data_IF_833650470813
#
_entry.id   IF_833650470813
#
_cell.length_a   1.000
_cell.length_b   1.000
_cell.length_c   1.000
_cell.angle_alpha   90.00
_cell.angle_beta   90.00
_cell.angle_gamma   90.00
#
_symmetry.space_group_name_H-M   'P 1'
#
loop_
_entity.id
_entity.type
_entity.pdbx_description
1 polymer ?
#
# COMPACT_ATOMS: atom_id res chain seq x y z
N UNK A 1 -9.29 -18.91 0.35
CA UNK A 1 -8.59 -19.46 -1.19
C UNK A 1 -8.40 -18.14 -1.90
N UNK A 2 -7.63 -17.82 -2.68
CA UNK A 2 -8.07 -17.20 -3.65
C UNK A 2 -8.03 -18.07 -5.23
N UNK A 3 -8.01 -17.24 -5.63
CA UNK A 3 -8.16 -17.52 -7.27
C UNK A 3 -7.20 -16.48 -8.20
N UNK A 4 -6.36 -16.56 -8.26
CA UNK A 4 -4.95 -15.77 -9.00
C UNK A 4 -5.08 -15.56 -10.37
N UNK A 5 -5.71 -16.00 -11.25
CA UNK A 5 -5.75 -16.34 -12.44
C UNK A 5 -6.89 -15.49 -12.84
N UNK A 6 -7.98 -14.79 -12.36
CA UNK A 6 -8.95 -13.88 -12.49
C UNK A 6 -8.32 -12.46 -13.13
N UNK A 7 -8.71 -12.19 -14.47
CA UNK A 7 -8.31 -10.91 -14.55
C UNK A 7 -8.98 -9.71 -14.72
N UNK A 8 -8.28 -8.64 -13.98
CA UNK A 8 -8.87 -6.90 -14.20
C UNK A 8 -8.87 -6.33 -15.76
N UNK A 9 -9.23 -4.79 -15.21
CA UNK A 9 -8.87 -3.66 -16.21
C UNK A 9 -7.45 -3.04 -16.36
N UNK A 10 -7.10 -3.65 -15.16
CA UNK A 10 -5.52 -2.95 -15.24
C UNK A 10 -4.51 -3.89 -15.43
N UNK A 11 -5.11 -5.46 -15.30
CA UNK A 11 -3.93 -6.43 -14.98
C UNK A 11 -4.50 -7.59 -15.16
N UNK A 12 -3.61 -8.57 -16.38
CA UNK A 12 -3.57 -9.87 -17.05
C UNK A 12 -3.75 -11.01 -15.71
N UNK A 13 -3.80 -11.00 -14.15
CA UNK A 13 -4.01 -11.96 -13.38
C UNK A 13 -3.89 -11.03 -12.30
N UNK A 14 -4.42 -11.26 -11.26
CA UNK A 14 -4.31 -11.05 -9.75
C UNK A 14 -3.15 -11.47 -9.32
N UNK A 15 -2.85 -12.31 -9.65
CA UNK A 15 -0.97 -13.05 -8.95
C UNK A 15 0.03 -11.47 -9.55
N UNK A 16 -0.05 -11.06 -10.81
CA UNK A 16 0.72 -10.07 -11.46
C UNK A 16 0.82 -8.71 -10.80
N UNK A 17 -0.99 -8.65 -9.83
CA UNK A 17 -1.25 -7.34 -9.49
C UNK A 17 -0.61 -7.31 -8.32
N UNK A 18 -0.75 -8.62 -7.75
CA UNK A 18 -0.15 -8.57 -6.07
C UNK A 18 1.17 -8.72 -5.99
N UNK A 19 1.83 -8.83 -7.01
CA UNK A 19 3.09 -8.99 -7.05
C UNK A 19 3.98 -7.47 -7.49
N UNK A 20 3.40 -6.97 -8.24
CA UNK A 20 3.99 -5.33 -8.74
C UNK A 20 3.72 -4.56 -7.65
N UNK A 21 2.18 -4.44 -7.11
CA UNK A 21 1.32 -3.87 -5.74
C UNK A 21 1.83 -4.17 -4.99
N UNK A 22 1.82 -5.02 -4.49
CA UNK A 22 1.71 -5.30 -2.85
C UNK A 22 2.90 -4.95 -2.15
N UNK A 23 3.51 -3.87 -1.45
CA UNK A 23 4.31 -3.93 -0.52
C UNK A 23 5.56 -4.64 0.44
N UNK A 24 4.22 -5.60 0.86
CA UNK A 24 4.84 -7.12 1.62
C UNK A 24 4.85 -7.55 0.93
N UNK A 25 4.55 -8.04 -0.54
CA UNK A 25 4.34 -9.15 -1.12
C UNK A 25 5.82 -9.64 -1.86
N UNK A 26 6.98 -8.68 -1.04
CA UNK A 26 8.11 -9.49 -1.42
C UNK A 26 8.97 -8.66 -2.17
N UNK A 27 8.18 -8.49 -3.43
CA UNK A 27 8.92 -7.72 -5.05
C UNK A 27 8.39 -7.08 -5.94
N UNK A 28 7.86 -6.09 -4.75
CA UNK A 28 6.53 -4.98 -5.51
C UNK A 28 7.71 -4.32 -6.55
N UNK A 29 6.69 -3.75 -7.70
CA UNK A 29 7.34 -2.38 -8.45
C UNK A 29 8.12 -1.76 -7.83
N UNK A 30 9.32 -0.87 -8.41
CA UNK A 30 9.80 0.52 -8.07
C UNK A 30 8.57 1.83 -8.51
N UNK A 31 8.07 1.59 -8.73
CA UNK A 31 6.53 2.32 -9.03
C UNK A 31 5.48 2.26 -8.12
N UNK A 32 5.32 1.37 -7.60
CA UNK A 32 4.58 0.53 -6.15
C UNK A 32 5.45 1.46 -5.04
N UNK A 33 6.53 1.12 -4.99
CA UNK A 33 7.45 1.78 -3.69
C UNK A 33 7.14 3.19 -3.83
N UNK A 34 7.19 3.68 -4.81
CA UNK A 34 7.51 5.17 -5.04
C UNK A 34 5.92 5.78 -4.61
N UNK A 35 4.65 5.32 -5.10
CA UNK A 35 3.11 5.60 -5.04
C UNK A 35 2.93 5.31 -3.67
N UNK A 36 3.31 3.88 -2.68
CA UNK A 36 3.06 4.23 -1.48
C UNK A 36 4.00 5.04 -0.53
N UNK A 37 4.48 6.12 -0.42
CA UNK A 37 5.09 6.60 -0.18
C UNK A 37 4.87 8.17 0.02
N UNK A 38 3.30 8.00 -0.90
CA UNK A 38 2.52 9.54 -0.34
C UNK A 38 2.16 9.60 1.15
N UNK A 39 2.80 10.92 1.31
CA UNK A 39 2.29 11.49 2.20
C UNK A 39 1.45 12.85 2.56
N UNK A 40 0.68 13.30 3.68
CA UNK A 40 -0.19 13.99 3.41
C UNK A 40 0.54 15.33 3.59
N UNK A 41 0.94 16.53 3.00
CA UNK A 41 1.25 17.65 2.62
C UNK A 41 1.52 18.96 4.00
N UNK A 42 -0.16 18.26 4.60
CA UNK A 42 0.16 19.39 6.32
C UNK A 42 0.42 21.13 5.87
N UNK A 43 0.36 21.14 5.00
CA UNK A 43 0.80 22.81 4.83
C UNK A 43 -0.51 23.17 4.16
N UNK A 44 -0.66 24.67 4.23
CA UNK A 44 -1.57 25.37 3.43
C UNK A 44 -1.52 25.60 1.60
N UNK A 45 -1.72 24.53 0.73
CA UNK A 45 -1.48 25.00 -0.64
C UNK A 45 -2.65 25.89 -1.66
N UNK A 46 -2.38 27.15 -2.35
CA UNK A 46 -3.57 27.92 -2.83
C UNK A 46 -2.70 27.89 -3.92
N UNK A 47 -1.98 26.76 -4.72
CA UNK A 47 -1.57 26.20 -5.88
C UNK A 47 -2.47 25.18 -6.39
N UNK A 48 -2.80 24.77 -7.46
CA UNK A 48 -3.31 23.08 -7.91
C UNK A 48 -1.73 22.60 -8.01
N UNK A 49 -2.19 21.14 -7.63
CA UNK A 49 -1.16 20.11 -7.94
C UNK A 49 0.32 20.10 -6.95
N UNK A 50 0.31 21.25 -6.06
CA UNK A 50 1.61 21.23 -5.22
C UNK A 50 1.81 20.46 -3.93
N UNK A 51 0.95 19.14 -3.91
CA UNK A 51 1.42 18.02 -2.84
C UNK A 51 2.97 17.31 -3.51
N UNK A 52 3.22 17.61 -2.95
CA UNK A 52 4.42 16.16 -3.12
C UNK A 52 5.18 15.70 -1.84
N UNK A 53 4.49 15.64 -0.53
CA UNK A 53 5.05 15.42 0.14
C UNK A 53 5.10 13.94 0.60
N UNK A 54 6.33 12.76 0.97
CA UNK A 54 6.96 11.64 0.90
C UNK A 54 7.26 11.29 2.38
N UNK A 55 6.37 10.02 3.04
CA UNK A 55 6.91 9.64 4.07
C UNK A 55 8.76 8.96 3.64
N UNK A 56 9.54 9.03 5.11
CA UNK A 56 10.72 8.65 4.89
C UNK A 56 10.91 7.16 4.84
N UNK A 57 10.12 6.47 5.24
CA UNK A 57 9.27 4.59 4.99
C UNK A 57 7.89 4.32 4.93
N UNK A 58 8.12 3.12 4.62
CA UNK A 58 6.81 2.49 4.55
C UNK A 58 6.60 1.77 5.66
N UNK A 59 5.26 1.84 6.03
CA UNK A 59 5.14 1.13 7.47
C UNK A 59 4.27 -0.14 7.27
N UNK A 60 5.73 -1.16 7.18
CA UNK A 60 5.37 -2.36 6.81
C UNK A 60 5.49 -3.19 8.13
N UNK A 61 5.47 -2.76 9.33
CA UNK A 61 5.45 -3.57 10.55
C UNK A 61 4.08 -3.97 10.75
N UNK A 62 4.13 -5.15 10.70
CA UNK A 62 2.76 -5.90 10.88
C UNK A 62 2.37 -6.18 12.30
N UNK A 63 2.70 -6.05 13.48
CA UNK A 63 2.49 -5.93 14.82
C UNK A 63 2.75 -4.34 15.81
N UNK A 64 3.94 -3.72 15.11
CA UNK A 64 3.82 -2.40 16.00
C UNK A 64 3.07 -1.51 14.81
N UNK A 65 3.10 -1.22 13.63
CA UNK A 65 2.64 -0.43 12.70
C UNK A 65 1.29 -0.21 12.71
N UNK A 66 0.86 0.83 11.99
CA UNK A 66 -0.73 1.18 11.80
C UNK A 66 -1.50 0.03 11.40
N UNK A 67 -0.91 -0.67 10.09
CA UNK A 67 -1.42 -1.64 9.70
C UNK A 67 -1.10 -3.26 10.17
N UNK A 68 -1.87 -3.45 10.89
CA UNK A 68 -1.50 -5.00 11.86
C UNK A 68 -1.97 -5.57 10.64
N UNK A 69 -1.24 -7.09 11.40
CA UNK A 69 -1.99 -8.56 11.01
C UNK A 69 -3.11 -8.81 11.64
N UNK A 70 -3.67 -10.16 11.10
CA UNK A 70 -4.90 -10.84 12.02
C UNK A 70 -4.16 -11.02 13.84
N UNK A 71 -2.63 -11.96 13.67
CA UNK A 71 -2.40 -11.87 15.06
C UNK A 71 -2.31 -10.29 16.14
N UNK A 72 -1.75 -9.76 15.24
CA UNK A 72 -1.73 -8.85 15.93
C UNK A 72 -2.53 -7.51 16.14
N UNK A 73 -3.80 -8.03 15.54
CA UNK A 73 -5.18 -6.86 15.89
C UNK A 73 -5.54 -6.54 16.98
N UNK A 74 -5.69 -5.08 16.97
CA UNK A 74 -6.13 -4.77 18.18
C UNK A 74 -7.72 -5.18 18.03
N UNK A 75 -8.36 -5.65 17.41
CA UNK A 75 -9.80 -6.68 17.47
C UNK A 75 -9.63 -7.32 16.14
N UNK A 76 -10.00 -8.54 16.33
CA UNK A 76 -10.19 -9.26 15.70
C UNK A 76 -11.51 -9.38 14.97
N UNK A 77 -12.14 -8.81 15.35
CA UNK A 77 -13.68 -8.38 14.73
C UNK A 77 -13.29 -7.05 13.86
N UNK A 78 -12.62 -6.27 14.02
CA UNK A 78 -12.39 -5.09 13.45
C UNK A 78 -12.97 -3.81 14.52
N UNK A 79 -11.91 -2.37 14.29
CA UNK A 79 -12.81 -1.55 15.08
C UNK A 79 -13.51 -0.58 14.76
#
# INVERSE_FOLDING_TARGET
>A
LLNEDVHSVHSDTLAEWLKNWDVRGGSPSPEAIELWHAAPGCVRSATAFSQSERWDTLDLDAAGGCIRDVEHAYSKDGG
#
